data_IF_065485575605
#
_entry.id   IF_065485575605
#
_cell.length_a   1.000
_cell.length_b   1.000
_cell.length_c   1.000
_cell.angle_alpha   90.00
_cell.angle_beta   90.00
_cell.angle_gamma   90.00
#
_symmetry.space_group_name_H-M   'P 1'
#
loop_
_entity.id
_entity.type
_entity.pdbx_description
1 polymer ?
#
# COMPACT_ATOMS: atom_id res chain seq x y z
N UNK A 1 15.25 -12.28 0.61
CA UNK A 1 15.18 -10.75 1.20
C UNK A 1 15.20 -10.66 2.76
N UNK A 2 15.44 -10.08 3.47
CA UNK A 2 15.04 -9.93 4.96
C UNK A 2 14.44 -8.49 4.57
N UNK A 3 12.84 -8.31 5.43
CA UNK A 3 12.26 -7.55 4.82
C UNK A 3 12.52 -6.19 6.28
N UNK A 4 13.09 -6.57 7.21
CA UNK A 4 13.42 -5.84 8.18
C UNK A 4 15.10 -4.90 7.87
N UNK A 5 15.60 -5.65 6.88
CA UNK A 5 16.80 -4.89 6.47
C UNK A 5 16.63 -4.14 4.93
N UNK A 6 15.71 -3.86 4.61
CA UNK A 6 15.50 -3.26 3.69
C UNK A 6 15.10 -1.72 3.22
N UNK A 7 15.54 -0.71 2.59
CA UNK A 7 14.61 0.35 2.72
C UNK A 7 13.36 0.40 2.01
N UNK A 8 12.16 0.89 2.70
CA UNK A 8 10.89 0.65 2.42
C UNK A 8 10.58 1.97 1.11
N UNK A 9 11.36 3.03 1.03
CA UNK A 9 11.80 4.20 -0.55
C UNK A 9 12.06 2.99 -1.61
N UNK A 10 12.91 2.17 -1.26
CA UNK A 10 13.30 1.88 -2.84
C UNK A 10 13.75 0.34 -2.56
N UNK A 11 13.60 -0.53 -1.53
CA UNK A 11 13.71 -2.06 -1.08
C UNK A 11 15.17 -2.40 -1.78
N UNK A 12 16.24 -1.10 -1.34
CA UNK A 12 17.52 -1.81 -1.17
C UNK A 12 17.90 -2.32 0.25
N UNK A 13 18.86 -3.12 0.00
CA UNK A 13 19.55 -3.05 1.61
C UNK A 13 20.28 -2.30 2.32
N UNK A 14 19.80 -1.99 3.50
CA UNK A 14 19.81 -1.23 4.58
C UNK A 14 20.02 -1.88 5.92
N UNK A 15 21.03 -1.07 6.37
CA UNK A 15 20.63 -1.16 8.17
C UNK A 15 19.40 -0.47 8.70
N UNK A 16 18.78 -0.71 9.55
CA UNK A 16 17.93 -0.45 10.49
C UNK A 16 17.87 1.07 10.87
N UNK A 17 17.29 1.91 10.48
CA UNK A 17 17.02 3.24 11.42
C UNK A 17 17.77 4.39 11.12
N UNK A 18 18.07 4.50 9.82
CA UNK A 18 19.36 5.40 9.35
C UNK A 18 18.23 5.89 7.73
N UNK A 19 18.76 6.90 7.16
CA UNK A 19 18.06 7.11 6.34
C UNK A 19 19.06 6.66 4.84
N UNK A 20 18.09 6.12 3.94
CA UNK A 20 19.15 5.26 3.07
C UNK A 20 20.13 5.65 2.08
N UNK A 21 20.86 5.24 1.98
CA UNK A 21 22.36 6.31 1.48
C UNK A 21 21.73 6.27 -0.36
N UNK A 22 20.77 5.67 -0.74
CA UNK A 22 20.67 5.15 -2.56
C UNK A 22 19.57 6.46 -2.70
N UNK A 23 18.85 6.16 -2.07
CA UNK A 23 17.20 6.88 -2.39
C UNK A 23 16.66 8.35 -1.29
N UNK A 24 17.80 8.15 -0.23
CA UNK A 24 17.37 9.29 0.87
C UNK A 24 16.41 9.03 1.73
N UNK A 25 15.42 8.47 1.23
CA UNK A 25 14.02 7.78 2.45
C UNK A 25 14.52 7.78 4.05
N UNK A 26 13.96 8.28 4.88
CA UNK A 26 13.72 8.09 6.41
C UNK A 26 12.62 7.04 6.60
N UNK A 27 12.75 6.29 7.08
CA UNK A 27 11.95 5.65 7.98
C UNK A 27 11.00 5.80 9.08
N UNK A 28 11.79 6.90 9.68
CA UNK A 28 11.29 7.74 11.00
C UNK A 28 10.45 8.63 11.00
N UNK A 29 10.74 9.31 9.22
CA UNK A 29 9.38 10.47 9.05
C UNK A 29 8.39 9.97 9.46
N UNK A 30 7.48 10.84 9.81
CA UNK A 30 6.07 11.17 9.35
C UNK A 30 5.07 10.32 8.73
N UNK A 31 4.44 9.18 8.46
CA UNK A 31 3.81 8.82 7.56
C UNK A 31 2.71 9.01 7.66
N UNK A 32 1.51 9.47 6.92
CA UNK A 32 0.18 9.60 6.47
C UNK A 32 -0.59 8.54 7.56
N UNK A 33 -1.47 9.25 8.18
CA UNK A 33 -2.23 8.54 9.53
C UNK A 33 -3.02 7.28 8.69
N UNK A 34 -3.96 7.74 7.79
CA UNK A 34 -4.42 6.56 7.07
C UNK A 34 -3.79 5.17 6.15
N UNK A 35 -2.73 5.69 5.94
CA UNK A 35 -1.62 4.61 5.32
C UNK A 35 -1.05 3.21 6.51
N UNK A 36 -1.09 1.59 5.75
CA UNK A 36 -0.35 1.13 6.57
C UNK A 36 1.04 1.53 7.16
N UNK A 37 0.93 0.71 7.63
CA UNK A 37 2.95 1.14 8.91
C UNK A 37 3.27 0.69 7.56
N UNK A 38 4.72 0.77 7.22
CA UNK A 38 6.15 0.77 6.43
C UNK A 38 6.52 -0.46 7.27
N UNK A 39 6.22 -1.76 6.03
CA UNK A 39 7.05 -3.15 6.39
C UNK A 39 6.47 -3.94 6.54
N UNK A 40 4.82 -3.50 6.59
CA UNK A 40 3.62 -4.32 6.58
C UNK A 40 3.38 -5.33 5.76
N UNK A 41 3.43 -6.58 6.08
CA UNK A 41 3.35 -7.61 4.72
C UNK A 41 1.88 -8.29 4.58
N UNK A 42 1.06 -8.23 3.52
CA UNK A 42 -0.17 -8.80 3.14
C UNK A 42 0.10 -9.90 2.56
N UNK A 43 -0.84 -10.92 2.93
CA UNK A 43 -1.20 -12.44 2.26
C UNK A 43 -0.01 -13.27 2.54
N UNK A 44 1.40 -12.64 3.01
CA UNK A 44 2.15 -13.11 3.95
C UNK A 44 3.62 -13.21 2.48
N UNK A 45 2.80 -12.16 1.25
CA UNK A 45 3.66 -11.73 0.14
C UNK A 45 4.19 -10.62 -0.04
N UNK A 46 2.87 -9.88 -0.06
CA UNK A 46 3.88 -8.08 -0.49
C UNK A 46 3.85 -7.22 1.07
N UNK A 47 5.21 -7.06 0.86
CA UNK A 47 5.94 -6.18 1.40
C UNK A 47 5.59 -4.31 1.16
N UNK A 48 4.60 -3.94 2.15
CA UNK A 48 4.47 -2.23 1.96
C UNK A 48 5.53 -1.63 2.43
N UNK A 49 5.37 -0.60 1.04
CA UNK A 49 6.63 0.49 1.27
C UNK A 49 6.28 2.34 1.14
N UNK A 50 6.78 2.65 1.09
CA UNK A 50 5.95 4.11 1.02
C UNK A 50 4.40 4.22 0.20
N UNK A 51 4.44 5.62 0.79
CA UNK A 51 3.32 5.73 0.00
C UNK A 51 3.66 7.17 -1.35
N UNK A 52 3.30 6.76 -2.16
CA UNK A 52 3.58 7.04 -3.82
C UNK A 52 2.35 7.93 -4.25
N UNK A 53 1.01 7.68 -3.30
CA UNK A 53 -0.38 8.90 -3.91
C UNK A 53 -1.35 8.29 -2.89
N UNK A 54 -2.06 8.99 -2.39
CA UNK A 54 -3.13 9.47 -1.89
C UNK A 54 -4.24 10.07 -2.66
N UNK A 55 -5.61 9.55 -2.83
CA UNK A 55 -6.72 10.41 -3.52
C UNK A 55 -7.61 10.27 -2.47
N UNK A 56 -8.72 11.02 -3.13
CA UNK A 56 -10.49 10.35 -2.08
C UNK A 56 -10.80 9.14 -1.99
N UNK A 57 -10.45 8.26 -3.03
CA UNK A 57 -10.81 6.82 -2.70
C UNK A 57 -9.99 5.55 -2.20
N UNK A 58 -8.67 6.14 -2.37
CA UNK A 58 -7.33 5.33 -2.44
C UNK A 58 -6.31 5.98 -2.05
N UNK A 59 -5.49 4.85 -1.62
CA UNK A 59 -3.86 5.04 -1.16
C UNK A 59 -3.15 4.00 -2.35
N UNK A 60 -2.09 4.62 -2.84
CA UNK A 60 -1.30 4.03 -3.25
C UNK A 60 0.04 3.74 -2.99
N UNK A 61 0.55 2.48 -3.11
CA UNK A 61 2.05 2.50 -2.32
C UNK A 61 2.90 1.62 -3.23
N UNK A 62 4.44 2.03 -3.13
CA UNK A 62 5.05 0.96 -3.57
C UNK A 62 5.31 -0.32 -2.68
N UNK A 63 5.18 -1.18 -3.42
CA UNK A 63 4.84 -2.79 -2.65
C UNK A 63 6.74 -3.42 -3.62
N UNK A 64 6.55 -4.54 -2.35
CA UNK A 64 7.69 -5.70 -2.89
C UNK A 64 7.25 -7.19 -2.93
N UNK A 65 7.20 -7.94 -4.28
CA UNK A 65 6.24 -9.06 -4.21
C UNK A 65 7.63 -10.21 -3.99
N UNK A 66 7.76 -10.49 -2.32
CA UNK A 66 8.37 -11.17 -2.04
C UNK A 66 8.84 -12.33 -2.68
N UNK A 67 8.06 -13.39 -3.43
CA UNK A 67 7.77 -14.20 -3.90
C UNK A 67 8.36 -14.24 -5.56
N UNK A 68 7.97 -12.87 -6.36
CA UNK A 68 8.43 -12.74 -7.52
C UNK A 68 9.71 -12.51 -7.10
N UNK A 69 10.11 -11.85 -6.21
CA UNK A 69 11.39 -10.72 -6.04
C UNK A 69 11.05 -9.63 -6.99
N UNK A 70 10.25 -8.74 -7.14
CA UNK A 70 9.47 -7.46 -7.46
C UNK A 70 9.06 -6.64 -7.15
N UNK A 71 9.57 -5.38 -7.43
CA UNK A 71 8.89 -4.25 -6.98
C UNK A 71 7.33 -3.96 -7.43
N UNK A 72 6.60 -3.35 -6.99
CA UNK A 72 4.69 -3.40 -7.21
C UNK A 72 4.41 -2.56 -7.19
N UNK A 73 3.43 -2.24 -7.66
CA UNK A 73 2.33 -1.03 -7.29
C UNK A 73 1.14 -1.64 -6.18
N UNK A 74 0.76 -1.37 -4.92
CA UNK A 74 -0.20 -1.46 -4.19
C UNK A 74 -1.46 -0.59 -3.88
N UNK A 75 -2.68 -1.01 -4.22
CA UNK A 75 -3.56 -0.57 -4.12
C UNK A 75 -4.33 -0.42 -3.41
N UNK A 76 -4.99 0.46 -2.57
CA UNK A 76 -6.12 0.22 -1.13
C UNK A 76 -7.14 0.87 -1.79
N UNK A 77 -8.45 0.15 -1.42
CA UNK A 77 -9.62 0.83 -1.08
C UNK A 77 -9.49 1.88 0.25
N UNK A 78 -9.82 3.21 0.62
CA UNK A 78 -9.68 3.96 1.19
C UNK A 78 -10.22 4.72 1.25
N UNK A 79 -11.91 4.77 1.09
CA UNK A 79 -12.34 6.40 0.80
C UNK A 79 -12.72 7.14 2.01
N UNK A 80 -11.47 8.08 1.89
CA UNK A 80 -11.58 9.01 2.89
C UNK A 80 -12.56 10.17 3.50
N UNK A 81 -13.77 9.92 2.30
CA UNK A 81 -15.21 10.37 3.33
C UNK A 81 -16.17 9.85 3.74
N UNK A 82 -15.52 8.21 4.00
CA UNK A 82 -16.52 7.20 4.15
C UNK A 82 -16.10 6.19 5.08
N UNK A 83 -14.66 6.62 5.35
CA UNK A 83 -13.90 5.12 6.23
C UNK A 83 -12.61 6.29 6.55
N UNK A 84 -11.91 5.39 8.26
CA UNK A 84 -10.53 5.96 8.69
C UNK A 84 -9.76 4.42 8.67
N UNK A 85 -8.78 4.62 9.34
CA UNK A 85 -7.86 3.90 9.90
C UNK A 85 -8.44 3.82 11.27
N UNK A 86 -8.23 2.24 11.96
CA UNK A 86 -8.50 1.93 13.32
C UNK A 86 -7.06 2.38 13.91
N UNK A 87 -7.03 2.39 15.62
CA UNK A 87 -6.00 2.88 16.14
C UNK A 87 -4.62 1.52 16.12
N UNK A 88 -5.48 0.30 15.76
CA UNK A 88 -4.50 -1.08 15.67
C UNK A 88 -3.74 -0.42 14.07
N UNK A 89 -3.90 0.50 13.31
CA UNK A 89 -3.28 0.89 12.50
C UNK A 89 -3.67 0.04 10.96
N UNK A 90 -3.99 -0.76 11.46
CA UNK A 90 -4.33 -1.80 10.02
C UNK A 90 -5.99 -1.69 9.58
N UNK A 91 -6.89 -1.79 10.64
CA UNK A 91 -8.35 -2.06 10.40
C UNK A 91 -9.00 -0.88 9.08
N UNK A 92 -10.01 -0.73 8.67
CA UNK A 92 -10.64 -0.05 7.94
C UNK A 92 -11.74 -0.14 8.91
N UNK A 93 -12.52 1.16 9.11
CA UNK A 93 -13.75 1.60 9.83
C UNK A 93 -14.70 2.47 9.42
N UNK A 94 -16.01 2.20 9.19
CA UNK A 94 -16.69 3.35 8.35
C UNK A 94 -16.91 4.38 9.67
N UNK A 95 -16.45 5.46 8.91
CA UNK A 95 -16.90 6.97 9.88
C UNK A 95 -18.39 7.81 10.00
N UNK A 96 -19.49 6.55 8.91
CA UNK A 96 -20.20 7.05 9.29
C UNK A 96 -21.66 5.98 8.55
N UNK A 97 -22.40 5.93 8.28
CA UNK A 97 -23.83 5.01 8.17
C UNK A 97 -24.05 5.27 6.48
N UNK A 98 -23.04 5.15 5.47
CA UNK A 98 -22.97 4.92 4.18
C UNK A 98 -22.09 3.30 4.03
N UNK A 99 -22.92 2.08 4.00
CA UNK A 99 -22.15 1.18 3.78
C UNK A 99 -22.27 0.52 2.07
N UNK A 100 -23.83 0.99 2.10
CA UNK A 100 -23.76 0.65 0.60
C UNK A 100 -22.74 1.68 -0.55
N UNK A 101 -22.53 2.95 0.25
CA UNK A 101 -22.00 3.58 -0.94
C UNK A 101 -20.52 3.00 -0.72
N UNK A 102 -19.88 2.70 0.36
CA UNK A 102 -18.72 2.08 0.54
C UNK A 102 -18.40 0.95 -0.34
N UNK A 103 -19.31 -0.02 -0.30
CA UNK A 103 -19.57 -1.48 -1.15
C UNK A 103 -19.98 -0.89 -2.42
N UNK A 104 -20.43 -0.49 -3.54
CA UNK A 104 -20.61 -0.10 -4.61
C UNK A 104 -19.27 0.68 -5.21
N UNK A 105 -18.52 1.43 -3.96
CA UNK A 105 -17.12 2.10 -4.66
C UNK A 105 -16.37 1.13 -4.59
N UNK A 106 -16.35 0.07 -3.67
CA UNK A 106 -15.21 -0.99 -3.71
C UNK A 106 -15.19 -2.07 -4.94
N UNK A 107 -16.64 -2.04 -5.63
CA UNK A 107 -16.90 -3.00 -6.47
C UNK A 107 -16.10 -2.49 -7.87
N UNK A 108 -16.28 -1.11 -7.85
CA UNK A 108 -15.89 -0.12 -8.84
C UNK A 108 -14.63 -0.43 -9.05
N UNK A 109 -13.57 0.19 -7.68
CA UNK A 109 -12.76 0.30 -7.81
C UNK A 109 -11.40 -1.43 -7.91
N UNK A 110 -12.33 -2.35 -7.51
CA UNK A 110 -11.89 -3.50 -8.16
C UNK A 110 -12.16 -3.71 -9.60
N UNK A 111 -13.16 -3.57 -10.37
CA UNK A 111 -13.40 -3.56 -11.45
C UNK A 111 -12.62 -3.14 -12.12
N UNK A 112 -12.21 -1.89 -11.84
CA UNK A 112 -10.84 -1.01 -12.51
C UNK A 112 -9.58 -1.96 -12.65
N UNK A 113 -9.21 -2.53 -11.58
CA UNK A 113 -7.75 -2.88 -11.51
C UNK A 113 -7.91 -4.44 -11.97
N UNK A 114 -9.17 -4.75 -12.11
CA UNK A 114 -9.23 -6.28 -12.95
C UNK A 114 -8.72 -5.66 -14.54
N UNK A 115 -9.87 -4.82 -15.15
CA UNK A 115 -9.62 -4.47 -15.97
C UNK A 115 -8.06 -4.02 -16.48
N UNK A 116 -7.96 -3.37 -15.59
CA UNK A 116 -6.15 -2.98 -16.20
C UNK A 116 -5.16 -4.00 -16.14
N UNK A 117 -5.38 -5.74 -15.11
CA UNK A 117 -4.87 -6.25 -15.45
C UNK A 117 -4.69 -7.23 -16.82
N UNK A 118 -6.32 -6.79 -17.48
CA UNK A 118 -6.79 -8.03 -18.57
C UNK A 118 -5.86 -7.17 -19.53
N UNK A 119 -5.50 -6.08 -19.33
CA UNK A 119 -4.38 -4.84 -20.84
C UNK A 119 -3.00 -5.01 -20.65
N UNK A 120 -2.43 -5.80 -19.40
CA UNK A 120 -1.13 -6.14 -19.43
C UNK A 120 -0.40 -7.20 -19.47
N UNK A 121 0.07 -7.32 -20.55
CA UNK A 121 0.84 -8.71 -21.27
C UNK A 121 1.69 -9.26 -20.39
N UNK A 122 2.32 -8.56 -19.11
CA UNK A 122 2.53 -9.52 -17.90
C UNK A 122 2.36 -8.83 -16.85
N UNK A 123 2.14 -10.22 -15.58
CA UNK A 123 1.58 -10.37 -14.74
C UNK A 123 2.08 -8.98 -13.87
N UNK A 124 1.40 -7.59 -14.07
CA UNK A 124 1.70 -6.57 -12.87
C UNK A 124 0.40 -6.30 -12.14
N UNK A 125 0.90 -6.97 -10.55
CA UNK A 125 0.27 -7.36 -9.77
C UNK A 125 -0.70 -5.50 -9.12
N UNK A 126 -1.67 -5.25 -9.74
CA UNK A 126 -2.01 -3.89 -9.16
C UNK A 126 -3.34 -4.73 -8.42
N UNK A 127 -3.17 -4.43 -6.90
CA UNK A 127 -3.67 -4.87 -5.37
C UNK A 127 -3.89 -3.81 -4.56
#
# INVERSE_FOLDING_TARGET
MNPERVCYGCFAEKDPGIPCPRCGFNENDEQPYLALPLGTILNGRYLVGKVLGIGGFGITYLGYDLTLEIKVAIKEYMPSAMATRNTDRYTVVLTSHQEKDYQSGMERFLEEARILAKLQTTPNIVS
#
